data_IF_317993216944
#
_entry.id   IF_317993216944
#
_cell.length_a   1.000
_cell.length_b   1.000
_cell.length_c   1.000
_cell.angle_alpha   90.00
_cell.angle_beta   90.00
_cell.angle_gamma   90.00
#
_symmetry.space_group_name_H-M   'P 1'
#
loop_
_entity.id
_entity.type
_entity.pdbx_description
1 polymer ?
#
# COMPACT_ATOMS: atom_id res chain seq x y z
N UNK A 1 -22.85 -14.41 20.47
CA UNK A 1 -21.80 -13.00 19.95
C UNK A 1 -21.76 -13.86 18.92
N UNK A 2 -21.70 -13.29 17.74
CA UNK A 2 -21.51 -14.34 16.37
C UNK A 2 -20.37 -13.06 15.62
N UNK A 3 -18.95 -14.10 15.38
CA UNK A 3 -17.78 -13.16 15.00
C UNK A 3 -18.05 -13.39 13.23
N UNK A 4 -18.01 -12.25 12.94
CA UNK A 4 -18.39 -12.72 11.35
C UNK A 4 -16.92 -13.20 10.79
N UNK A 5 -17.00 -13.94 10.10
CA UNK A 5 -15.80 -14.75 8.95
C UNK A 5 -15.34 -13.99 8.03
N UNK A 6 -14.32 -13.38 8.67
CA UNK A 6 -13.57 -12.28 6.99
C UNK A 6 -13.68 -13.00 5.77
N UNK A 7 -13.19 -14.26 5.81
CA UNK A 7 -13.55 -15.70 4.18
C UNK A 7 -15.05 -15.37 3.56
N UNK A 8 -15.73 -15.26 4.64
CA UNK A 8 -17.19 -14.88 4.17
C UNK A 8 -17.76 -13.39 3.74
N UNK A 9 -17.14 -12.75 3.81
CA UNK A 9 -16.77 -11.18 2.91
C UNK A 9 -16.75 -10.86 1.91
N UNK A 10 -17.63 -10.10 1.34
CA UNK A 10 -17.48 -9.56 -0.61
C UNK A 10 -16.20 -8.71 -0.38
N UNK A 11 -15.58 -9.04 -1.90
CA UNK A 11 -14.71 -8.09 -1.97
C UNK A 11 -14.60 -6.84 -1.36
N UNK A 12 -15.18 -5.81 -1.80
CA UNK A 12 -15.30 -4.55 -1.18
C UNK A 12 -15.20 -4.51 0.52
N UNK A 13 -15.98 -5.17 0.99
CA UNK A 13 -16.16 -5.75 2.53
C UNK A 13 -14.83 -5.86 3.24
N UNK A 14 -14.16 -6.85 2.55
CA UNK A 14 -12.46 -7.35 3.49
C UNK A 14 -11.75 -5.69 2.66
N UNK A 15 -12.02 -4.78 1.75
CA UNK A 15 -11.20 -3.90 1.59
C UNK A 15 -11.68 -2.62 2.58
N UNK A 16 -12.76 -2.62 3.23
CA UNK A 16 -13.58 -1.61 3.63
C UNK A 16 -13.10 -1.83 5.55
N UNK A 17 -13.02 -3.18 5.85
CA UNK A 17 -12.30 -3.19 7.10
C UNK A 17 -10.66 -2.83 7.59
N UNK A 18 -9.79 -2.85 5.91
CA UNK A 18 -8.75 -1.82 5.88
C UNK A 18 -8.76 -0.20 5.88
N UNK A 19 -9.64 0.35 4.87
CA UNK A 19 -9.77 1.68 4.79
C UNK A 19 -10.37 2.20 5.45
N UNK A 20 -10.94 1.86 6.44
CA UNK A 20 -10.94 2.56 7.94
C UNK A 20 -10.51 3.34 8.39
N UNK A 21 -9.37 2.74 9.05
CA UNK A 21 -8.14 3.65 9.00
C UNK A 21 -7.13 3.98 7.74
N UNK A 22 -6.95 3.17 6.56
CA UNK A 22 -5.95 3.01 5.74
C UNK A 22 -6.46 3.99 4.20
N UNK A 23 -7.41 4.95 4.77
CA UNK A 23 -8.11 6.00 3.72
C UNK A 23 -8.26 7.09 3.83
N UNK A 24 -7.55 7.22 4.84
CA UNK A 24 -7.41 8.90 5.74
C UNK A 24 -8.19 9.27 6.68
N UNK A 25 -7.92 10.22 6.98
CA UNK A 25 -8.89 10.92 7.87
C UNK A 25 -10.22 11.24 6.95
N UNK A 26 -11.12 10.99 7.22
CA UNK A 26 -12.82 11.38 5.96
C UNK A 26 -13.23 12.09 7.39
N UNK A 27 -14.60 12.89 7.20
CA UNK A 27 -15.40 13.77 8.16
C UNK A 27 -16.23 12.19 8.45
N UNK A 28 -15.97 11.99 9.58
CA UNK A 28 -17.19 11.24 9.97
C UNK A 28 -18.46 11.31 10.57
N UNK A 29 -18.65 10.54 9.65
CA UNK A 29 -20.53 10.17 10.22
C UNK A 29 -20.84 9.25 11.56
N UNK A 30 -20.29 8.45 11.60
CA UNK A 30 -20.54 7.79 12.98
C UNK A 30 -18.66 6.78 13.53
N UNK A 31 -18.95 7.23 14.58
CA UNK A 31 -17.45 6.77 15.39
C UNK A 31 -17.01 5.44 14.52
N UNK A 32 -15.47 5.75 14.76
CA UNK A 32 -14.82 4.48 13.53
C UNK A 32 -14.91 3.15 14.54
N UNK A 33 -15.29 3.28 15.89
CA UNK A 33 -15.14 2.11 16.21
C UNK A 33 -16.45 1.17 16.83
N UNK A 34 -17.55 1.71 16.14
CA UNK A 34 -18.57 0.94 16.22
C UNK A 34 -18.65 0.23 14.58
N UNK A 35 -17.58 0.23 13.85
CA UNK A 35 -17.59 -0.62 12.69
C UNK A 35 -17.50 -1.88 12.84
N UNK A 36 -18.09 -2.44 12.10
CA UNK A 36 -18.45 -4.37 12.33
C UNK A 36 -17.69 -4.75 10.98
N UNK A 37 -17.32 -5.84 10.72
CA UNK A 37 -16.79 -6.63 9.65
C UNK A 37 -18.46 -6.90 8.67
N UNK A 38 -18.21 -5.92 7.54
CA UNK A 38 -19.12 -6.58 6.95
C UNK A 38 -20.25 -4.98 6.58
N UNK A 39 -19.88 -4.09 7.04
CA UNK A 39 -20.29 -2.74 7.09
C UNK A 39 -19.77 -2.13 6.23
N UNK A 40 -20.71 -1.44 5.53
CA UNK A 40 -19.74 -0.22 4.20
C UNK A 40 -19.06 0.73 4.77
N UNK A 41 -17.67 0.80 4.14
CA UNK A 41 -16.96 2.23 4.62
C UNK A 41 -18.29 3.76 4.31
N UNK A 42 -19.10 3.63 3.43
CA UNK A 42 -19.20 4.93 3.28
C UNK A 42 -20.80 5.23 4.29
N UNK A 43 -20.77 3.91 5.47
CA UNK A 43 -21.55 4.39 6.56
C UNK A 43 -20.96 4.78 7.35
N UNK A 44 -20.00 5.04 7.21
CA UNK A 44 -19.02 5.86 8.61
C UNK A 44 -18.29 7.10 7.95
N UNK A 45 -17.84 7.62 7.44
CA UNK A 45 -17.68 8.76 6.16
C UNK A 45 -17.97 9.43 5.31
N UNK A 46 -18.64 10.90 5.41
CA UNK A 46 -18.91 11.61 4.08
C UNK A 46 -17.57 11.26 3.35
N UNK A 47 -18.58 11.39 1.94
CA UNK A 47 -17.37 11.02 0.77
C UNK A 47 -16.52 12.98 0.89
N UNK A 48 -15.22 12.30 0.29
CA UNK A 48 -14.43 13.91 0.61
C UNK A 48 -14.77 14.37 -1.19
N UNK A 49 -15.15 15.46 -1.33
CA UNK A 49 -14.48 15.85 -2.99
C UNK A 49 -13.41 17.08 -2.82
N UNK A 50 -12.79 17.25 -1.86
CA UNK A 50 -11.45 17.77 -1.88
C UNK A 50 -10.50 17.19 -2.44
N UNK A 51 -10.55 15.96 -1.87
CA UNK A 51 -9.31 15.64 -2.48
C UNK A 51 -8.76 15.22 -3.87
N UNK A 52 -7.54 15.47 -4.14
CA UNK A 52 -6.93 15.17 -5.05
C UNK A 52 -7.33 13.76 -6.54
N UNK A 53 -7.14 14.25 -7.48
CA UNK A 53 -8.33 13.24 -8.50
C UNK A 53 -7.08 12.48 -8.93
N UNK A 54 -5.88 12.60 -8.88
CA UNK A 54 -4.61 11.89 -8.99
C UNK A 54 -3.83 11.01 -8.11
N UNK A 55 -3.60 10.37 -8.32
CA UNK A 55 -3.11 9.27 -7.17
C UNK A 55 -1.99 9.47 -6.85
N UNK A 56 -1.14 10.06 -8.12
CA UNK A 56 0.25 10.56 -7.89
C UNK A 56 0.42 11.55 -6.88
N UNK A 57 -0.75 12.58 -6.81
CA UNK A 57 -0.55 13.56 -6.08
C UNK A 57 -1.06 12.68 -4.22
N UNK A 58 -1.80 11.97 -4.18
CA UNK A 58 -2.05 11.79 -2.62
C UNK A 58 -0.80 11.47 -1.97
N UNK A 59 -0.78 11.59 -0.47
CA UNK A 59 0.01 11.57 0.51
C UNK A 59 0.21 9.94 0.91
N UNK A 60 1.35 9.56 1.04
CA UNK A 60 1.75 8.17 1.14
C UNK A 60 1.27 7.82 2.59
N UNK A 61 1.19 8.69 3.87
CA UNK A 61 0.33 8.70 5.08
C UNK A 61 -0.99 8.53 4.93
N UNK A 62 -1.56 7.47 5.40
CA UNK A 62 -3.25 7.20 5.43
C UNK A 62 -3.75 7.35 4.26
N UNK A 63 -2.84 7.15 3.16
CA UNK A 63 -3.88 7.03 1.94
C UNK A 63 -3.83 5.32 1.20
N UNK A 64 -3.31 4.92 1.86
CA UNK A 64 -2.85 3.41 1.57
C UNK A 64 -3.72 2.50 0.69
N UNK A 65 -5.19 2.81 1.19
CA UNK A 65 -5.95 2.53 0.31
C UNK A 65 -6.49 2.79 -0.93
N UNK A 66 -6.28 4.22 -1.45
CA UNK A 66 -6.77 5.06 -2.32
C UNK A 66 -5.58 5.03 -3.38
N UNK A 67 -3.91 4.76 -3.13
CA UNK A 67 -2.49 4.06 -3.57
C UNK A 67 -2.70 2.87 -3.90
N UNK A 68 -3.13 2.15 -3.61
CA UNK A 68 -3.78 0.66 -3.98
C UNK A 68 -4.23 0.43 -5.10
N UNK A 69 -5.92 0.71 -4.55
CA UNK A 69 -7.06 0.93 -5.52
C UNK A 69 -6.09 1.47 -6.97
N UNK A 70 -5.25 2.29 -7.30
CA UNK A 70 -5.10 2.94 -8.15
C UNK A 70 -4.01 2.25 -8.86
N UNK A 71 -3.51 1.19 -8.28
CA UNK A 71 -2.33 0.56 -9.02
C UNK A 71 -2.55 -0.17 -10.38
N UNK A 72 -2.19 -0.32 -10.91
CA UNK A 72 -2.43 -1.27 -12.27
C UNK A 72 -2.87 -3.19 -11.63
N UNK A 73 -2.09 -3.12 -10.83
CA UNK A 73 -2.15 -4.65 -10.23
C UNK A 73 -3.54 -4.68 -9.59
N UNK A 74 -4.23 -4.00 -9.02
CA UNK A 74 -5.30 -3.82 -8.32
C UNK A 74 -6.56 -3.79 -9.56
N UNK A 75 -6.30 -3.06 -10.32
CA UNK A 75 -7.27 -2.69 -11.47
C UNK A 75 -7.26 -3.80 -12.39
N UNK A 76 -6.03 -4.29 -12.39
CA UNK A 76 -6.47 -5.90 -13.55
C UNK A 76 -6.30 -7.10 -12.45
N UNK A 77 -6.74 -6.82 -11.01
CA UNK A 77 -7.35 -8.31 -10.16
C UNK A 77 -8.88 -8.16 -10.46
N UNK A 78 -9.68 -9.36 -9.94
CA UNK A 78 -10.81 -9.48 -9.96
C UNK A 78 -10.99 -9.47 -7.91
N UNK A 79 -9.91 -9.88 -7.47
CA UNK A 79 -10.12 -10.13 -5.72
C UNK A 79 -9.28 -9.80 -5.11
N UNK A 80 -8.17 -8.78 -5.24
CA UNK A 80 -7.00 -8.22 -4.88
C UNK A 80 -7.26 -7.71 -3.39
N UNK A 81 -6.96 -7.97 -2.28
CA UNK A 81 -7.25 -7.42 -1.14
C UNK A 81 -5.50 -7.04 -0.65
N UNK A 82 -5.88 -6.39 0.58
CA UNK A 82 -5.27 -5.68 1.42
C UNK A 82 -4.42 -6.74 2.40
N UNK A 83 -5.14 -8.26 2.46
CA UNK A 83 -4.62 -9.66 2.77
C UNK A 83 -4.09 -10.42 1.41
N UNK A 84 -3.68 -10.04 0.42
CA UNK A 84 -2.97 -10.41 -0.89
C UNK A 84 -1.91 -10.21 -0.27
N UNK A 85 -1.68 -9.15 0.39
CA UNK A 85 -0.11 -8.51 0.25
C UNK A 85 0.51 -8.55 1.87
N UNK A 86 -0.70 -8.41 3.10
CA UNK A 86 -0.20 -8.47 4.32
C UNK A 86 -1.10 -9.48 4.91
N UNK A 87 -0.76 -10.36 6.19
CA UNK A 87 -1.11 -10.90 7.01
C UNK A 87 -1.11 -10.03 8.24
N UNK A 88 -2.57 -9.65 9.23
CA UNK A 88 -2.65 -8.48 10.17
C UNK A 88 -2.20 -9.56 11.21
N UNK A 89 -2.10 -10.87 11.44
CA UNK A 89 -1.94 -11.60 12.71
C UNK A 89 -0.54 -11.46 12.75
N UNK A 90 0.57 -11.32 12.19
CA UNK A 90 1.94 -11.43 11.77
C UNK A 90 2.62 -10.34 12.09
N UNK A 91 3.98 -10.03 12.10
CA UNK A 91 4.83 -8.70 12.33
C UNK A 91 5.13 -9.22 11.79
N UNK A 92 4.83 -8.22 9.81
CA UNK A 92 5.70 -8.48 8.68
C UNK A 92 6.66 -7.17 8.57
N UNK A 93 6.84 -6.71 9.35
CA UNK A 93 7.90 -5.41 9.79
C UNK A 93 9.33 -5.76 8.87
N UNK A 94 10.08 -4.87 7.69
CA UNK A 94 10.81 -5.57 7.62
C UNK A 94 11.42 -6.72 6.86
N UNK A 95 10.24 -7.76 6.45
CA UNK A 95 10.09 -8.98 5.85
C UNK A 95 10.36 -9.12 4.61
N UNK A 96 11.14 -8.31 3.82
CA UNK A 96 11.24 -7.78 2.43
C UNK A 96 11.06 -9.65 1.58
N UNK A 97 11.44 -10.84 1.62
CA UNK A 97 11.68 -11.95 1.08
C UNK A 97 9.95 -12.40 1.27
N UNK A 98 9.58 -12.18 2.08
CA UNK A 98 7.57 -12.97 2.54
C UNK A 98 7.04 -11.37 1.64
N UNK A 99 7.72 -10.39 1.32
CA UNK A 99 6.96 -9.39 0.04
C UNK A 99 7.34 -10.06 -0.99
N UNK A 100 8.26 -9.74 -0.96
CA UNK A 100 8.95 -10.46 -2.40
C UNK A 100 8.67 -11.40 -2.89
N UNK A 101 8.10 -12.98 -1.95
CA UNK A 101 7.13 -14.11 -2.41
C UNK A 101 6.14 -14.03 -2.68
N UNK A 102 5.22 -12.71 -2.16
CA UNK A 102 3.79 -12.26 -2.81
C UNK A 102 3.86 -11.83 -3.72
N UNK A 103 4.53 -10.90 -4.37
CA UNK A 103 4.77 -10.43 -5.65
C UNK A 103 5.08 -11.60 -6.89
N UNK A 104 6.27 -12.37 -6.08
CA UNK A 104 6.15 -13.36 -7.32
C UNK A 104 5.15 -14.64 -7.79
N UNK A 105 3.83 -14.53 -6.84
CA UNK A 105 3.21 -14.92 -6.78
C UNK A 105 2.19 -15.13 -8.23
N UNK A 106 2.51 -13.87 -8.79
CA UNK A 106 1.96 -13.46 -10.19
C UNK A 106 2.86 -12.97 -11.19
N UNK A 107 3.61 -12.57 -10.28
CA UNK A 107 5.29 -12.06 -11.51
C UNK A 107 6.38 -13.10 -11.53
N UNK A 108 5.95 -13.93 -11.74
CA UNK A 108 7.26 -15.13 -11.92
C UNK A 108 7.94 -15.23 -12.80
N UNK A 109 9.47 -15.36 -13.15
CA UNK A 109 10.58 -15.01 -14.07
C UNK A 109 10.20 -15.88 -15.19
N UNK A 110 9.96 -14.88 -16.51
CA UNK A 110 9.97 -15.50 -17.31
C UNK A 110 8.32 -15.60 -18.03
N UNK A 111 7.83 -15.09 -16.78
CA UNK A 111 6.02 -14.65 -17.47
C UNK A 111 5.98 -13.10 -17.86
N UNK A 112 5.04 -12.77 -18.79
CA UNK A 112 4.85 -11.18 -19.27
C UNK A 112 5.21 -10.03 -17.89
N UNK A 113 4.38 -10.63 -17.21
CA UNK A 113 3.97 -9.77 -15.80
C UNK A 113 5.48 -9.24 -15.22
N UNK A 114 6.37 -10.33 -15.39
CA UNK A 114 8.19 -9.82 -14.58
C UNK A 114 8.56 -8.84 -14.66
N UNK A 115 9.45 -8.25 -14.10
CA UNK A 115 10.59 -7.21 -14.51
C UNK A 115 11.34 -7.28 -15.60
N UNK A 116 11.35 -6.24 -16.57
CA UNK A 116 12.23 -6.67 -18.07
C UNK A 116 13.37 -5.58 -17.69
N UNK A 117 14.04 -5.37 -16.72
CA UNK A 117 15.22 -4.52 -16.50
C UNK A 117 16.62 -5.64 -16.86
N UNK A 118 16.55 -5.15 -17.58
CA UNK A 118 17.97 -5.95 -18.47
C UNK A 118 19.30 -6.13 -18.31
N UNK A 119 19.37 -4.96 -16.90
CA UNK A 119 20.85 -4.69 -16.07
C UNK A 119 20.46 -5.10 -15.35
N UNK A 120 19.96 -6.58 -14.53
CA UNK A 120 20.24 -6.79 -13.59
C UNK A 120 19.74 -8.31 -13.33
N UNK A 121 20.52 -9.48 -12.83
CA UNK A 121 19.80 -10.41 -13.11
C UNK A 121 18.26 -11.29 -12.43
N UNK A 122 17.49 -11.71 -13.18
CA UNK A 122 16.29 -12.28 -12.73
C UNK A 122 16.11 -12.82 -11.21
N UNK A 123 17.26 -13.19 -10.92
CA UNK A 123 17.69 -13.91 -9.41
C UNK A 123 17.43 -12.76 -8.42
N UNK A 124 18.33 -11.87 -8.16
CA UNK A 124 18.32 -10.69 -7.56
C UNK A 124 16.87 -9.88 -7.72
N UNK A 125 16.58 -9.52 -8.75
CA UNK A 125 15.20 -8.92 -9.29
C UNK A 125 13.87 -9.58 -7.91
N UNK A 126 14.23 -10.86 -8.42
CA UNK A 126 12.82 -11.68 -7.36
C UNK A 126 13.36 -11.43 -5.86
N UNK A 127 14.36 -11.20 -5.80
CA UNK A 127 14.39 -10.68 -4.29
C UNK A 127 14.17 -9.36 -3.38
N UNK A 128 13.69 -8.20 -4.64
CA UNK A 128 13.42 -7.37 -3.92
C UNK A 128 12.47 -6.64 -4.89
N UNK A 129 11.20 -6.38 -4.86
CA UNK A 129 10.26 -5.71 -5.35
C UNK A 129 10.04 -4.31 -5.35
N UNK A 130 9.90 -4.13 -4.15
CA UNK A 130 9.27 -3.07 -3.23
C UNK A 130 10.17 -1.47 -3.40
N UNK A 131 11.21 -1.86 -3.04
CA UNK A 131 12.36 -0.32 -3.66
C UNK A 131 12.16 0.60 -4.37
N UNK A 132 12.12 -0.78 -5.94
CA UNK A 132 11.57 -0.10 -7.46
C UNK A 132 10.05 0.16 -7.16
N UNK A 133 8.99 -0.35 -6.87
CA UNK A 133 7.75 -0.03 -7.06
C UNK A 133 7.06 -0.16 -6.20
N UNK A 134 7.60 0.16 -4.97
CA UNK A 134 6.48 0.83 -3.46
C UNK A 134 7.79 1.79 -3.00
N UNK A 135 8.99 2.67 -3.29
CA UNK A 135 9.43 3.25 -2.32
C UNK A 135 9.26 3.91 -1.46
N UNK A 136 9.91 4.24 -0.29
CA UNK A 136 9.48 4.88 0.82
C UNK A 136 9.15 6.02 0.01
N UNK A 137 8.73 7.21 0.71
CA UNK A 137 8.34 8.78 -0.26
C UNK A 137 8.05 9.50 1.14
N UNK A 138 8.16 11.01 1.59
CA UNK A 138 8.30 11.44 2.58
C UNK A 138 6.70 12.09 2.11
N UNK A 139 6.36 12.19 3.12
CA UNK A 139 5.28 12.58 3.78
C UNK A 139 5.02 13.90 3.52
N UNK A 140 4.45 14.91 2.69
CA UNK A 140 3.38 16.56 3.00
C UNK A 140 2.83 16.67 3.98
N UNK A 141 1.95 15.56 4.79
CA UNK A 141 1.02 16.22 5.49
C UNK A 141 1.52 15.85 7.04
N UNK A 142 2.72 14.94 7.32
CA UNK A 142 3.22 14.59 8.35
C UNK A 142 4.57 14.51 8.51
N UNK A 143 4.58 15.43 9.28
CA UNK A 143 6.78 15.71 9.75
C UNK A 143 6.03 15.52 11.45
N UNK A 144 7.72 15.15 11.97
CA UNK A 144 7.93 14.84 12.62
C UNK A 144 9.47 15.93 13.40
N UNK A 145 9.07 16.43 15.05
CA UNK A 145 10.18 17.49 15.63
C UNK A 145 10.71 16.75 16.56
N UNK A 146 11.59 16.31 16.52
CA UNK A 146 11.97 15.40 17.84
C UNK A 146 13.22 15.95 18.51
N UNK A 147 13.12 16.21 20.21
CA UNK A 147 13.60 17.54 20.62
C UNK A 147 15.30 17.34 20.59
N UNK A 148 15.39 18.45 20.27
CA UNK A 148 16.98 18.55 19.97
C UNK A 148 17.24 19.37 18.57
N UNK A 149 16.23 18.47 18.13
CA UNK A 149 15.86 18.91 15.95
C UNK A 149 14.98 20.30 16.26
N UNK A 150 15.87 21.13 15.30
CA UNK A 150 15.55 22.97 14.75
C UNK A 150 14.52 22.89 13.82
N UNK A 151 14.23 21.74 12.65
CA UNK A 151 13.69 21.19 11.77
C UNK A 151 12.84 20.00 11.91
N UNK A 152 11.59 20.19 10.93
CA UNK A 152 10.72 18.72 11.32
C UNK A 152 11.42 18.10 9.86
N UNK A 153 11.60 16.86 10.24
CA UNK A 153 11.77 15.94 9.21
C UNK A 153 10.41 15.12 8.80
N UNK A 154 10.00 14.97 7.81
CA UNK A 154 8.77 14.15 7.02
C UNK A 154 8.70 12.58 7.45
N UNK A 155 7.75 11.91 7.91
CA UNK A 155 7.54 11.08 7.95
C UNK A 155 7.53 10.49 7.11
N UNK A 156 8.23 9.18 6.61
CA UNK A 156 8.58 8.48 5.78
C UNK A 156 7.64 7.10 5.55
N UNK A 157 6.85 7.05 4.35
CA UNK A 157 5.92 5.87 4.16
C UNK A 157 6.42 5.23 2.82
N UNK A 158 6.10 3.82 2.59
CA UNK A 158 6.14 2.89 1.51
C UNK A 158 4.34 3.18 0.49
N UNK A 159 4.87 3.73 -0.37
CA UNK A 159 3.77 4.32 -1.76
C UNK A 159 3.45 2.60 -1.76
N UNK A 160 1.80 2.59 -1.25
CA UNK A 160 1.02 1.83 -1.99
C UNK A 160 0.44 1.85 -3.48
N UNK A 161 1.07 2.82 -4.42
CA UNK A 161 0.75 2.89 -5.86
C UNK A 161 2.16 2.08 -6.52
N UNK A 162 1.58 1.02 -6.56
CA UNK A 162 2.10 -0.13 -7.00
C UNK A 162 3.00 0.22 -8.46
N UNK A 163 3.65 0.75 -8.83
CA UNK A 163 4.24 1.38 -10.44
C UNK A 163 5.31 1.29 -10.50
N UNK A 164 6.42 1.61 -12.32
CA UNK A 164 7.91 1.71 -11.87
C UNK A 164 7.96 2.81 -11.41
N UNK A 165 9.24 3.12 -10.31
CA UNK A 165 9.11 4.68 -10.04
C UNK A 165 10.49 4.74 -10.62
N UNK A 166 11.26 5.57 -11.87
CA UNK A 166 12.37 5.35 -12.70
C UNK A 166 13.67 6.07 -11.54
N UNK A 167 13.30 7.19 -10.82
CA UNK A 167 14.01 7.62 -10.10
C UNK A 167 14.86 6.67 -8.51
N UNK A 168 13.31 5.65 -8.16
CA UNK A 168 14.22 4.71 -6.84
C UNK A 168 14.46 3.53 -7.71
N UNK A 169 14.26 3.28 -8.79
CA UNK A 169 15.25 2.16 -9.43
C UNK A 169 16.70 2.81 -10.08
N UNK A 170 16.84 3.94 -10.27
CA UNK A 170 18.52 4.56 -10.68
C UNK A 170 18.90 4.71 -9.42
N UNK A 171 18.13 4.80 -8.42
CA UNK A 171 19.17 4.95 -6.66
C UNK A 171 19.46 3.33 -6.54
N UNK A 172 18.40 2.51 -6.48
CA UNK A 172 18.82 1.38 -5.89
C UNK A 172 19.93 0.60 -7.08
N UNK A 173 19.79 0.86 -8.49
CA UNK A 173 20.87 0.36 -9.31
C UNK A 173 22.28 1.07 -8.69
N UNK A 174 22.49 2.24 -8.36
CA UNK A 174 23.37 2.23 -8.16
C UNK A 174 24.21 2.06 -6.72
N UNK A 175 23.24 1.33 -5.97
CA UNK A 175 23.73 0.34 -4.85
C UNK A 175 24.70 -0.60 -4.98
N UNK A 176 23.58 -1.35 -6.36
CA UNK A 176 24.16 -2.40 -6.29
C UNK A 176 25.59 -2.81 -7.11
N UNK A 177 25.85 -1.63 -7.23
CA UNK A 177 27.39 -1.47 -8.14
C UNK A 177 28.43 -1.46 -7.14
#
# INVERSE_FOLDING_TARGET
>A
MHITKVRSLQHQQRLDMCALCHSGLGTPQKPAFDYKPGDALSDYFFPDFTRPTRAAELDVHGKQYQLFTASKCFVKSNDMTCSSCHDPHNSERNQLATFSQRCMSCHQAGQPTFCKLKNVSAEVLSKNCIDCHMPALASGKITLLTDGQTSPTPDSMRTHLITVYPDAAKRVLSLLK
#
